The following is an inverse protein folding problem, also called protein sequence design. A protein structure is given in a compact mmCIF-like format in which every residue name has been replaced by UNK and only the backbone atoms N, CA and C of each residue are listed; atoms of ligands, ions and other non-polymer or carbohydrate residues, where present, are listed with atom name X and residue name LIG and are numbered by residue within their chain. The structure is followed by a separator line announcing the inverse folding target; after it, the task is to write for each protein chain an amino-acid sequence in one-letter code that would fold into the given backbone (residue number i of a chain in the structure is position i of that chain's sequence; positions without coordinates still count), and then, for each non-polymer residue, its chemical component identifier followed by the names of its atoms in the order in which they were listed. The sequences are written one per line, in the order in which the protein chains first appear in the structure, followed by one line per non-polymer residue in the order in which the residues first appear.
data_IF_084794443460
#
_entry.id   IF_084794443460
#
_cell.length_a   1.000
_cell.length_b   1.000
_cell.length_c   1.000
_cell.angle_alpha   90.00
_cell.angle_beta   90.00
_cell.angle_gamma   90.00
#
_symmetry.space_group_name_H-M   'P 1'
#
loop_
_entity.id
_entity.type
_entity.pdbx_description
1 polymer ?
#
# COMPACT_ATOMS: atom_id res chain seq x y z
N UNK A 1 -14.14 -32.63 -12.09
CA UNK A 1 -14.62 -31.89 -10.66
C UNK A 1 -13.16 -31.75 -9.79
N UNK A 2 -12.59 -30.78 -9.47
CA UNK A 2 -11.18 -30.90 -8.97
C UNK A 2 -10.96 -30.03 -7.22
N UNK A 3 -10.79 -30.92 -6.19
CA UNK A 3 -10.64 -30.16 -4.87
C UNK A 3 -11.02 -28.63 -4.47
N UNK A 4 -12.21 -28.31 -3.87
CA UNK A 4 -12.40 -27.18 -3.49
C UNK A 4 -12.15 -27.47 -1.61
N UNK A 5 -10.71 -26.86 -1.60
CA UNK A 5 -10.44 -26.93 -0.22
C UNK A 5 -8.75 -26.06 -0.17
N UNK A 6 -9.27 -24.83 -0.67
CA UNK A 6 -8.11 -23.59 -0.18
C UNK A 6 -7.72 -23.52 1.29
N UNK A 7 -6.80 -24.71 1.41
CA UNK A 7 -6.54 -24.74 3.22
C UNK A 7 -5.87 -23.74 3.85
N UNK A 8 -5.46 -23.99 5.32
CA UNK A 8 -5.26 -23.23 6.05
C UNK A 8 -3.73 -22.32 5.93
N UNK A 9 -3.00 -22.86 5.18
CA UNK A 9 -1.69 -22.96 4.40
C UNK A 9 -1.62 -20.92 3.85
N UNK A 10 -2.83 -21.05 2.74
CA UNK A 10 -2.95 -19.67 2.14
C UNK A 10 -3.35 -18.83 3.53
N UNK A 11 -4.43 -19.02 4.05
CA UNK A 11 -4.47 -17.83 5.51
C UNK A 11 -3.28 -17.89 5.81
N UNK A 12 -2.03 -18.74 6.49
CA UNK A 12 -1.16 -18.47 7.04
C UNK A 12 -0.09 -17.60 6.07
N UNK A 13 -0.12 -17.67 5.66
CA UNK A 13 1.28 -16.32 4.23
C UNK A 13 0.50 -15.55 4.45
N UNK A 14 -0.62 -14.93 4.37
CA UNK A 14 -1.50 -13.70 4.06
C UNK A 14 -1.19 -13.13 5.55
N UNK A 15 -1.16 -14.01 6.30
CA UNK A 15 -1.44 -13.15 8.29
C UNK A 15 -0.09 -13.35 8.54
N UNK A 16 0.94 -14.26 8.02
CA UNK A 16 2.54 -13.60 8.31
C UNK A 16 2.89 -12.39 7.55
N UNK A 17 2.80 -12.48 6.46
CA UNK A 17 2.84 -11.25 5.31
C UNK A 17 2.24 -9.74 6.41
N UNK A 18 1.11 -9.74 7.23
CA UNK A 18 0.46 -8.64 7.58
C UNK A 18 1.31 -8.52 8.74
N UNK A 19 1.84 -9.79 9.48
CA UNK A 19 2.79 -9.54 10.76
C UNK A 19 3.97 -8.60 10.31
N UNK A 20 4.90 -9.23 9.11
CA UNK A 20 6.01 -8.88 8.45
C UNK A 20 6.09 -7.10 9.00
N UNK A 21 5.01 -6.94 7.66
CA UNK A 21 4.27 -5.13 7.70
C UNK A 21 4.06 -4.24 8.73
N UNK A 22 3.21 -5.23 9.83
CA UNK A 22 3.02 -4.61 10.89
C UNK A 22 4.49 -4.28 11.85
N UNK A 23 5.34 -5.19 11.59
CA UNK A 23 6.60 -5.56 12.59
C UNK A 23 7.34 -4.85 12.29
N UNK A 24 7.61 -4.32 10.62
CA UNK A 24 9.03 -3.59 10.08
C UNK A 24 8.22 -2.29 10.13
N UNK A 25 7.02 -1.78 10.22
CA UNK A 25 6.14 -0.10 10.39
C UNK A 25 6.31 -0.12 12.10
N UNK A 26 5.61 -1.11 13.02
CA UNK A 26 5.90 -0.71 14.00
C UNK A 26 7.44 -0.42 15.11
N UNK A 27 8.30 -0.78 14.61
CA UNK A 27 9.86 -0.87 14.87
C UNK A 27 10.05 0.76 13.94
N UNK A 28 9.45 1.39 12.91
CA UNK A 28 9.58 2.78 12.40
C UNK A 28 9.31 4.01 13.36
N UNK A 29 7.90 3.34 13.90
CA UNK A 29 7.06 3.99 15.10
C UNK A 29 8.18 4.38 16.36
N UNK A 30 8.52 2.85 16.98
CA UNK A 30 9.09 2.72 18.35
C UNK A 30 10.25 3.63 18.90
N UNK A 31 11.14 4.21 17.09
CA UNK A 31 12.39 5.28 17.75
C UNK A 31 12.48 6.43 17.49
N UNK A 32 11.72 6.71 18.61
CA UNK A 32 11.77 8.60 19.00
C UNK A 32 10.82 8.58 20.39
N UNK A 33 11.95 8.52 21.39
CA UNK A 33 11.01 8.85 22.73
C UNK A 33 12.45 10.18 22.78
N UNK A 34 12.29 11.48 22.18
CA UNK A 34 12.66 12.59 22.52
C UNK A 34 12.01 14.05 21.80
N UNK A 35 11.10 14.38 22.99
CA UNK A 35 10.58 15.71 22.79
C UNK A 35 12.19 16.94 21.98
N UNK A 36 11.46 17.73 21.12
CA UNK A 36 12.44 19.14 21.07
C UNK A 36 10.83 20.31 20.93
N UNK A 37 11.43 21.08 20.95
CA UNK A 37 11.12 22.47 21.71
C UNK A 37 9.60 22.87 20.39
N UNK A 38 8.69 23.49 20.86
CA UNK A 38 7.80 24.24 20.12
C UNK A 38 8.20 25.12 19.17
N UNK A 39 8.21 25.03 17.75
CA UNK A 39 8.79 25.80 17.04
C UNK A 39 7.86 26.42 16.37
N UNK A 40 7.35 27.59 16.40
CA UNK A 40 6.53 27.86 15.77
C UNK A 40 6.77 28.39 14.30
N UNK A 41 5.90 27.54 13.63
CA UNK A 41 5.38 27.17 12.27
C UNK A 41 4.20 28.14 11.54
N UNK A 42 4.97 29.41 11.13
CA UNK A 42 4.38 29.95 10.27
C UNK A 42 3.54 29.85 9.69
N UNK A 43 2.27 29.87 9.86
CA UNK A 43 1.11 29.24 8.45
C UNK A 43 0.89 29.21 7.19
N UNK A 44 1.81 28.16 6.78
CA UNK A 44 2.03 28.33 4.82
C UNK A 44 0.58 27.35 4.62
N UNK A 45 -0.55 28.06 5.23
CA UNK A 45 -1.94 27.29 4.67
C UNK A 45 -1.42 26.63 3.06
N UNK A 46 -0.83 25.74 2.89
CA UNK A 46 -0.54 25.07 1.40
C UNK A 46 -2.32 25.21 1.08
N UNK A 47 -2.68 25.77 0.18
CA UNK A 47 -3.90 25.44 -0.15
C UNK A 47 -3.78 23.83 -0.80
N UNK A 48 -4.92 23.10 -0.26
CA UNK A 48 -4.52 21.84 -0.81
C UNK A 48 -5.49 21.66 -2.05
N UNK A 49 -4.16 21.50 -2.92
CA UNK A 49 -5.28 21.52 -4.38
C UNK A 49 -6.37 20.24 -4.41
N UNK A 50 -7.84 20.45 -4.78
CA UNK A 50 -8.88 19.44 -4.21
C UNK A 50 -8.83 18.53 -5.09
N UNK A 51 -8.40 17.27 -4.49
CA UNK A 51 -8.48 15.95 -5.15
C UNK A 51 -9.07 16.27 -5.87
N UNK A 52 -8.73 15.25 -7.06
CA UNK A 52 -9.68 14.94 -8.13
C UNK A 52 -10.37 13.33 -7.32
N UNK A 53 -11.60 13.04 -7.27
CA UNK A 53 -12.12 11.72 -7.26
C UNK A 53 -11.56 10.59 -8.57
N UNK A 54 -10.77 9.83 -8.80
CA UNK A 54 -11.30 9.42 -10.03
C UNK A 54 -12.11 7.98 -9.95
N UNK A 55 -12.69 7.67 -11.32
CA UNK A 55 -13.79 6.55 -11.28
C UNK A 55 -12.69 5.05 -10.70
N UNK A 56 -11.92 4.95 -11.41
CA UNK A 56 -11.42 3.67 -11.26
C UNK A 56 -9.65 3.79 -10.38
N UNK A 57 -9.45 4.05 -8.96
CA UNK A 57 -8.21 4.42 -8.47
C UNK A 57 -7.45 2.90 -8.72
N UNK A 58 -7.50 1.92 -9.26
CA UNK A 58 -6.62 0.59 -10.12
C UNK A 58 -6.17 0.65 -11.00
N UNK A 59 -7.53 1.29 -12.20
CA UNK A 59 -6.81 1.68 -13.65
C UNK A 59 -7.12 0.42 -13.82
N UNK A 60 -6.71 0.31 -15.40
CA UNK A 60 -6.98 -1.17 -16.35
C UNK A 60 -5.67 -2.53 -15.81
N UNK A 61 -5.77 -3.73 -15.48
CA UNK A 61 -4.51 -4.05 -15.32
C UNK A 61 -4.30 -4.53 -16.23
N UNK A 62 -2.55 -4.48 -16.34
CA UNK A 62 -1.78 -5.07 -17.25
C UNK A 62 -2.37 -6.41 -17.93
N UNK A 63 -1.66 -7.07 -19.10
CA UNK A 63 -2.26 -7.52 -19.91
C UNK A 63 -2.18 -8.80 -19.40
N UNK A 64 -3.33 -9.71 -19.62
CA UNK A 64 -3.24 -11.32 -18.69
C UNK A 64 -3.47 -11.16 -17.39
N UNK A 65 -3.34 -9.87 -17.01
CA UNK A 65 -4.16 -9.86 -15.16
C UNK A 65 -5.01 -9.40 -15.60
N UNK A 66 -5.87 -9.96 -14.20
CA UNK A 66 -7.41 -9.23 -13.68
C UNK A 66 -7.09 -8.54 -11.90
N UNK A 67 -8.22 -8.08 -12.09
CA UNK A 67 -8.14 -7.19 -10.35
C UNK A 67 -9.01 -7.73 -10.10
N UNK A 68 -9.13 -8.60 -9.21
CA UNK A 68 -10.70 -9.25 -8.36
C UNK A 68 -10.21 -8.85 -6.96
N UNK A 69 -11.57 -8.47 -6.57
CA UNK A 69 -11.67 -7.91 -5.19
C UNK A 69 -11.88 -8.86 -4.16
N UNK A 70 -10.93 -8.95 -3.17
CA UNK A 70 -10.50 -9.70 -2.33
C UNK A 70 -11.93 -10.20 -1.29
N UNK A 71 -12.02 -11.01 -0.50
CA UNK A 71 -13.04 -11.03 0.41
C UNK A 71 -12.52 -10.03 1.30
N UNK A 72 -14.34 -9.86 2.27
CA UNK A 72 -13.98 -8.41 3.03
C UNK A 72 -13.58 -8.92 4.38
N UNK A 73 -13.63 -10.28 4.87
CA UNK A 73 -12.48 -11.01 6.19
C UNK A 73 -10.90 -10.57 5.99
N UNK A 74 -10.53 -11.58 4.08
CA UNK A 74 -9.70 -10.87 3.73
C UNK A 74 -8.78 -9.29 4.36
N UNK A 75 -9.60 -8.54 3.34
CA UNK A 75 -9.58 -7.13 3.69
C UNK A 75 -9.80 -6.50 5.08
N UNK A 76 -10.63 -6.58 5.84
CA UNK A 76 -10.74 -6.70 7.49
C UNK A 76 -9.48 -7.10 8.10
N UNK A 77 -8.81 -8.36 7.69
CA UNK A 77 -7.53 -8.34 8.20
C UNK A 77 -6.32 -7.82 8.53
N UNK A 78 -6.27 -7.38 6.67
CA UNK A 78 -5.17 -6.88 6.33
C UNK A 78 -5.01 -5.33 6.86
N UNK A 79 -6.38 -4.16 7.06
CA UNK A 79 -6.74 -2.96 7.42
C UNK A 79 -6.55 -3.24 9.22
N UNK A 80 -6.43 -4.63 9.78
CA UNK A 80 -6.34 -4.43 11.32
C UNK A 80 -4.92 -4.79 11.79
N UNK A 81 -4.25 -5.07 10.30
CA UNK A 81 -2.65 -5.49 10.64
C UNK A 81 -2.05 -4.51 10.13
N UNK A 82 -2.18 -3.91 9.65
CA UNK A 82 -1.35 -2.64 8.90
C UNK A 82 -1.91 -1.31 9.38
N UNK A 83 -3.04 -1.70 10.60
CA UNK A 83 -3.34 -0.09 11.21
C UNK A 83 -4.00 1.26 10.31
N UNK A 84 -4.09 0.65 9.15
CA UNK A 84 -5.20 1.30 8.22
C UNK A 84 -5.98 2.16 8.86
N UNK A 85 -5.90 3.20 9.01
CA UNK A 85 -7.00 4.08 9.35
C UNK A 85 -8.33 4.42 8.31
N UNK A 86 -9.60 3.95 8.74
CA UNK A 86 -10.69 4.11 7.72
C UNK A 86 -11.82 5.46 7.72
N UNK A 87 -11.12 6.44 8.65
CA UNK A 87 -12.05 7.43 9.00
C UNK A 87 -12.35 8.64 7.42
N UNK A 88 -11.50 8.40 6.33
CA UNK A 88 -11.17 9.17 5.40
C UNK A 88 -12.72 8.13 4.58
N UNK A 89 -12.61 6.75 4.93
CA UNK A 89 -13.75 6.11 3.91
C UNK A 89 -13.01 4.77 4.15
N UNK A 90 -13.64 3.25 3.61
CA UNK A 90 -13.54 2.24 3.54
C UNK A 90 -12.10 1.94 2.99
N UNK A 91 -10.90 0.90 3.28
CA UNK A 91 -9.98 0.76 2.10
C UNK A 91 -10.76 -0.43 1.40
N UNK A 92 -9.88 -0.28 -0.16
CA UNK A 92 -10.50 -1.10 -0.77
C UNK A 92 -9.13 -1.98 -1.32
N UNK A 93 -9.85 -3.06 -1.32
CA UNK A 93 -8.63 -3.59 -1.65
C UNK A 93 -9.05 -4.86 -3.23
N UNK A 94 -8.07 -5.33 -4.30
CA UNK A 94 -7.78 -6.02 -5.07
C UNK A 94 -6.69 -6.89 -5.44
N UNK A 95 -7.06 -7.91 -5.63
CA UNK A 95 -6.12 -8.91 -5.69
C UNK A 95 -5.60 -8.98 -7.26
N UNK A 96 -4.57 -8.69 -8.13
CA UNK A 96 -3.95 -9.07 -9.25
C UNK A 96 -3.45 -10.07 -9.35
N UNK A 97 -4.55 -11.41 -10.32
CA UNK A 97 -4.45 -12.48 -10.50
C UNK A 97 -3.83 -12.64 -12.19
N UNK A 98 -3.25 -13.99 -12.05
CA UNK A 98 -2.92 -14.31 -13.54
C UNK A 98 -3.04 -15.59 -13.44
N UNK A 99 -4.15 -16.19 -14.60
CA UNK A 99 -4.28 -17.44 -14.46
C UNK A 99 -5.24 -18.14 -13.17
N UNK A 100 -5.94 -17.26 -12.61
CA UNK A 100 -6.48 -17.59 -11.66
C UNK A 100 -5.39 -17.75 -10.41
N UNK A 101 -4.62 -17.38 -10.06
CA UNK A 101 -3.29 -17.15 -9.34
C UNK A 101 -3.12 -15.87 -8.92
N UNK A 102 -3.16 -15.49 -7.08
CA UNK A 102 -3.29 -13.93 -6.89
C UNK A 102 -1.61 -13.69 -6.99
N UNK A 103 -0.89 -13.24 -7.64
CA UNK A 103 0.53 -12.49 -7.89
C UNK A 103 0.75 -11.51 -7.18
N UNK A 104 -0.27 -10.17 -6.66
CA UNK A 104 -0.44 -9.30 -6.03
C UNK A 104 -1.50 -8.79 -5.40
N UNK A 105 -1.75 -7.82 -4.70
CA UNK A 105 -2.27 -7.28 -3.93
C UNK A 105 -2.29 -5.71 -3.75
N UNK A 106 -3.45 -4.96 -4.53
CA UNK A 106 -3.29 -3.78 -4.48
C UNK A 106 -4.54 -2.76 -3.32
N UNK A 107 -4.23 -2.17 -3.09
CA UNK A 107 -5.04 -1.55 -1.74
C UNK A 107 -4.83 0.11 -1.91
N UNK A 108 -6.39 0.47 -1.58
CA UNK A 108 -6.64 2.15 -1.92
C UNK A 108 -6.72 2.13 -0.39
N UNK A 109 -5.81 3.13 -0.07
CA UNK A 109 -6.20 3.58 1.47
C UNK A 109 -6.89 5.06 1.08
N UNK A 110 -7.78 5.29 1.73
CA UNK A 110 -8.86 7.17 1.48
C UNK A 110 -7.91 7.71 2.47
N UNK A 111 -7.39 9.15 1.89
CA UNK A 111 -7.15 9.81 3.00
C UNK A 111 -7.78 10.89 2.57
N UNK A 112 -7.44 11.97 3.27
CA UNK A 112 -7.88 13.63 3.44
C UNK A 112 -6.74 14.52 2.34
N UNK A 113 -6.10 13.90 3.23
CA UNK A 113 -4.41 14.45 2.12
C UNK A 113 -3.45 12.92 1.58
N UNK A 114 -3.62 12.67 0.46
CA UNK A 114 -3.01 11.16 0.15
C UNK A 114 -1.92 11.49 0.16
N UNK A 115 -1.39 12.97 -0.40
CA UNK A 115 -0.17 13.15 -0.93
C UNK A 115 1.05 13.34 0.54
N UNK A 116 0.70 13.64 1.70
CA UNK A 116 1.47 13.65 2.84
C UNK A 116 1.41 12.33 3.32
N UNK A 117 -0.18 11.65 3.33
CA UNK A 117 0.29 9.85 3.73
C UNK A 117 1.18 9.36 2.80
N UNK A 118 1.46 9.67 1.74
CA UNK A 118 2.49 8.89 0.73
C UNK A 118 4.05 9.60 0.85
N UNK A 119 4.02 10.92 1.48
CA UNK A 119 5.35 11.58 1.65
C UNK A 119 5.43 10.59 3.00
N UNK A 120 4.82 10.76 4.13
CA UNK A 120 5.25 9.49 5.43
C UNK A 120 5.65 8.85 5.34
N UNK A 121 4.71 7.75 4.50
CA UNK A 121 5.63 6.21 4.06
C UNK A 121 7.28 6.63 3.73
N UNK A 122 7.35 6.93 2.49
CA UNK A 122 8.93 7.33 1.76
C UNK A 122 9.64 7.79 3.11
N UNK A 123 9.19 9.05 3.96
CA UNK A 123 10.28 9.75 4.35
C UNK A 123 10.62 8.59 6.20
N UNK A 124 9.17 8.10 6.27
CA UNK A 124 9.67 6.74 6.86
C UNK A 124 10.44 6.27 6.72
N UNK A 125 10.27 5.34 5.58
CA UNK A 125 11.06 3.93 4.96
C UNK A 125 12.87 5.13 4.64
N UNK A 126 12.89 5.96 4.31
CA UNK A 126 14.24 6.87 4.32
C UNK A 126 15.25 7.00 5.57
N UNK A 127 14.34 7.24 6.58
CA UNK A 127 14.79 7.26 7.94
C UNK A 127 15.43 5.76 8.22
N UNK A 128 14.69 5.25 8.18
CA UNK A 128 14.82 3.43 8.22
C UNK A 128 16.36 3.36 7.07
N UNK A 129 17.01 4.04 6.84
CA UNK A 129 17.96 3.81 5.92
C UNK A 129 17.56 2.94 4.17
N UNK A 130 16.09 2.38 4.19
CA UNK A 130 15.87 1.95 2.70
C UNK A 130 16.40 2.35 1.89
N UNK A 131 16.83 2.21 0.91
CA UNK A 131 17.18 2.30 -0.85
C UNK A 131 15.74 1.92 -1.66
N UNK A 132 15.26 3.39 -1.43
CA UNK A 132 13.88 3.64 -2.29
C UNK A 132 14.70 3.96 -3.88
N UNK A 133 13.41 2.90 -4.54
CA UNK A 133 13.62 3.18 -5.90
C UNK A 133 12.39 3.72 -6.46
N UNK A 134 12.86 5.12 -7.29
CA UNK A 134 11.84 6.26 -8.14
C UNK A 134 11.28 5.93 -9.03
N UNK A 135 9.49 5.50 -9.64
CA UNK A 135 8.79 4.83 -10.25
C UNK A 135 8.02 6.34 -11.05
N UNK A 136 7.71 6.28 -12.14
CA UNK A 136 6.65 6.99 -12.69
C UNK A 136 5.52 7.48 -11.78
N UNK A 137 5.37 8.17 -11.23
CA UNK A 137 4.35 8.61 -9.89
C UNK A 137 3.88 7.74 -8.96
N UNK A 138 5.25 7.08 -7.96
CA UNK A 138 5.14 6.35 -7.19
C UNK A 138 6.66 5.69 -6.91
N UNK A 139 6.55 5.33 -5.96
CA UNK A 139 8.30 4.93 -4.98
C UNK A 139 7.83 3.00 -4.39
N UNK A 140 9.34 3.04 -4.64
CA UNK A 140 9.48 1.01 -4.28
C UNK A 140 10.06 1.45 -3.42
N UNK A 141 9.17 0.99 -2.02
CA UNK A 141 10.03 1.42 -1.03
C UNK A 141 9.97 -0.41 -0.32
N UNK A 142 11.28 -1.07 -0.05
CA UNK A 142 11.86 -2.55 0.62
C UNK A 142 11.36 -2.15 1.86
N UNK A 143 10.84 -3.28 2.36
CA UNK A 143 10.49 -4.19 3.34
C UNK A 143 11.51 -4.98 3.94
N UNK A 144 11.85 -4.98 5.54
CA UNK A 144 12.35 -6.05 5.81
C UNK A 144 11.87 -7.57 5.18
N UNK A 145 12.71 -8.72 5.23
CA UNK A 145 12.00 -9.86 4.54
C UNK A 145 12.15 -10.03 2.82
N UNK A 146 12.81 -8.95 2.34
CA UNK A 146 13.34 -9.03 0.81
C UNK A 146 12.08 -8.85 -0.11
N UNK A 147 10.62 -8.26 0.79
CA UNK A 147 9.45 -7.57 0.38
C UNK A 147 9.62 -6.67 -0.19
N UNK A 148 9.09 -5.79 -1.02
CA UNK A 148 9.01 -4.47 -1.85
C UNK A 148 6.81 -3.99 -1.58
N UNK A 149 7.00 -2.99 -1.52
CA UNK A 149 5.47 -2.14 -1.45
C UNK A 149 6.22 -1.15 -2.38
N UNK A 150 4.95 -1.34 -3.57
CA UNK A 150 5.27 0.31 -4.33
C UNK A 150 4.21 1.36 -3.60
N UNK A 151 4.48 2.69 -3.31
CA UNK A 151 3.07 3.55 -2.64
C UNK A 151 3.29 4.60 -3.99
N UNK A 152 1.85 4.98 -4.23
CA UNK A 152 1.61 6.53 -4.86
C UNK A 152 0.55 7.03 -4.76
N UNK A 153 0.01 7.87 -5.23
CA UNK A 153 -0.96 8.80 -5.30
C UNK A 153 -1.95 8.74 -6.64
N UNK A 154 -3.03 8.42 -6.39
CA UNK A 154 -3.85 8.07 -7.94
C UNK A 154 -5.38 9.10 -7.19
N UNK A 155 -5.23 9.94 -7.87
CA UNK A 155 -6.89 11.15 -7.36
C UNK A 155 -6.44 11.22 -5.92
N UNK A 156 -7.62 10.73 -5.49
CA UNK A 156 -8.01 11.13 -4.09
C UNK A 156 -7.55 10.20 -3.26
N UNK A 157 -6.67 9.21 -3.39
CA UNK A 157 -6.00 8.38 -2.37
C UNK A 157 -4.50 7.54 -2.84
N UNK A 158 -4.18 7.32 -1.70
CA UNK A 158 -2.92 6.44 -1.65
C UNK A 158 -3.06 5.14 -2.23
N UNK A 159 -2.40 4.89 -2.98
CA UNK A 159 -2.40 3.20 -3.71
C UNK A 159 -0.88 2.56 -3.10
N UNK A 160 -1.39 1.85 -2.16
CA UNK A 160 -0.22 0.68 -2.30
C UNK A 160 -0.58 -0.64 -2.96
N UNK A 161 0.93 -1.29 -3.42
CA UNK A 161 1.03 -2.68 -3.84
C UNK A 161 1.93 -2.90 -3.58
N UNK A 162 1.81 -4.30 -3.59
CA UNK A 162 2.66 -5.65 -3.06
C UNK A 162 2.22 -6.82 -4.35
N UNK A 163 3.61 -7.62 -4.33
CA UNK A 163 3.40 -9.03 -4.97
C UNK A 163 4.41 -10.20 -4.19
N UNK A 164 4.04 -10.87 -4.81
CA UNK A 164 4.53 -12.49 -4.02
C UNK A 164 6.05 -12.04 -4.62
N UNK A 165 6.18 -12.12 -5.84
CA UNK A 165 7.50 -11.62 -6.54
C UNK A 165 7.75 -10.70 -6.23
N UNK A 166 8.88 -8.90 -5.91
CA UNK A 166 9.12 -8.38 -5.95
C UNK A 166 9.28 -7.59 -7.41
N UNK A 167 9.58 -8.48 -7.81
CA UNK A 167 10.02 -7.90 -9.37
C UNK A 167 8.77 -7.46 -10.28
N UNK A 168 7.59 -8.04 -9.42
CA UNK A 168 6.76 -8.04 -9.99
C UNK A 168 5.40 -6.90 -9.60
N UNK A 169 6.71 -6.33 -8.30
CA UNK A 169 5.58 -4.70 -8.06
C UNK A 169 5.58 -3.66 -9.28
N UNK A 170 7.25 -3.38 -9.53
CA UNK A 170 6.60 -2.45 -9.91
C UNK A 170 6.41 -2.84 -11.87
N UNK A 171 5.99 -3.97 -12.42
CA UNK A 171 5.32 -4.37 -13.50
C UNK A 171 3.94 -3.89 -13.28
N UNK A 172 3.60 -4.02 -11.61
CA UNK A 172 1.81 -3.36 -11.43
C UNK A 172 1.66 -2.31 -11.18
N UNK A 173 2.75 -1.49 -10.52
CA UNK A 173 2.86 0.52 -10.38
C UNK A 173 2.05 0.74 -11.65
N UNK A 174 3.32 0.47 -12.42
CA UNK A 174 3.41 0.61 -13.69
C UNK A 174 2.09 1.10 -14.79
N UNK A 175 1.04 0.08 -14.22
CA UNK A 175 -0.02 -0.14 -14.70
C UNK A 175 -0.89 0.48 -14.41
N UNK A 176 -0.70 0.87 -12.94
CA UNK A 176 -1.75 1.30 -11.78
C UNK A 176 -1.91 3.23 -12.18
N UNK A 177 0.07 3.48 -12.10
CA UNK A 177 -0.21 5.08 -12.45
C UNK A 177 0.10 5.45 -13.91
N UNK A 178 0.47 4.60 -14.82
CA UNK A 178 0.24 4.85 -16.18
C UNK A 178 -0.60 6.57 -16.39
N UNK A 179 -1.95 6.49 -15.91
CA UNK A 179 -3.10 7.37 -16.48
C UNK A 179 -3.37 8.84 -15.37
#
# INVERSE_FOLDING_TARGET
MLDRHLGPKALLVVVVFAFVLAWGLSRLITGGKDDPPASTSTDVTATATPCVKVADPFGAPPDTFTYEKVSEKTRASTVKALNLDEAGGKVEMRAAQRTGLTLGTLVRVPSDDPGAYETQLVDTAKRGGAPIQQGKGYSVLPLQGGSVVAVGVRGCSTILISAQDPKAVPFLADAVFAG
#
